data_IF_561210396003
#
_entry.id   IF_561210396003
#
_cell.length_a   1.000
_cell.length_b   1.000
_cell.length_c   1.000
_cell.angle_alpha   90.00
_cell.angle_beta   90.00
_cell.angle_gamma   90.00
#
_symmetry.space_group_name_H-M   'P 1'
#
loop_
_entity.id
_entity.type
_entity.pdbx_description
1 polymer ?
#
# COMPACT_ATOMS: atom_id res chain seq x y z
N UNK A 1 -10.95 -12.51 -15.55
CA UNK A 1 -9.12 -12.38 -15.33
C UNK A 1 -8.53 -10.89 -15.59
N UNK A 2 -7.33 -10.55 -14.89
CA UNK A 2 -6.63 -9.24 -14.86
C UNK A 2 -5.74 -9.07 -16.38
N UNK A 3 -6.04 -8.01 -17.24
CA UNK A 3 -5.53 -7.61 -18.39
C UNK A 3 -3.99 -7.52 -18.31
N UNK A 4 -3.38 -8.21 -17.25
CA UNK A 4 -1.85 -7.94 -17.21
C UNK A 4 -0.76 -7.32 -18.19
N UNK A 5 -1.13 -8.02 -19.16
CA UNK A 5 0.26 -7.72 -20.39
C UNK A 5 0.47 -6.53 -20.67
N UNK A 6 -1.04 -5.58 -21.07
CA UNK A 6 -1.53 -4.66 -21.36
C UNK A 6 -1.00 -3.25 -19.99
N UNK A 7 -0.75 -3.91 -18.77
CA UNK A 7 -0.50 -2.73 -17.60
C UNK A 7 0.93 -1.77 -17.57
N UNK A 8 1.80 -2.41 -18.44
CA UNK A 8 3.14 -1.35 -18.67
C UNK A 8 2.55 -0.33 -19.80
N UNK A 9 1.80 -0.77 -20.66
CA UNK A 9 1.30 0.12 -21.66
C UNK A 9 0.65 1.60 -21.21
N UNK A 10 -0.08 1.45 -19.94
CA UNK A 10 -0.61 2.76 -19.53
C UNK A 10 0.16 3.13 -18.21
N UNK A 11 1.76 2.69 -18.28
CA UNK A 11 2.60 3.24 -16.73
C UNK A 11 1.77 2.28 -15.28
N UNK A 12 0.89 1.42 -15.15
CA UNK A 12 0.84 0.54 -14.04
C UNK A 12 1.19 -0.19 -13.18
N UNK A 13 2.22 0.35 -12.13
CA UNK A 13 3.38 -0.58 -11.76
C UNK A 13 2.40 -2.07 -11.05
N UNK A 14 1.88 -1.61 -10.61
CA UNK A 14 1.25 -3.18 -9.34
C UNK A 14 -0.18 -2.77 -9.07
N UNK A 15 -1.39 -3.74 -8.39
CA UNK A 15 -2.17 -3.85 -8.06
C UNK A 15 -2.17 -4.61 -7.29
N UNK A 16 -2.52 -3.98 -5.92
CA UNK A 16 -2.68 -5.10 -4.82
C UNK A 16 -4.13 -5.27 -3.88
N UNK A 17 -5.08 -5.75 -3.52
CA UNK A 17 -6.17 -5.96 -3.20
C UNK A 17 -5.91 -6.08 -1.39
N UNK A 18 -6.95 -5.34 -1.07
CA UNK A 18 -6.40 -5.02 0.53
C UNK A 18 -8.14 -4.73 1.12
N UNK A 19 -8.42 -5.22 2.41
CA UNK A 19 -9.63 -5.10 3.23
C UNK A 19 -10.50 -6.39 2.97
N UNK A 20 -11.62 -6.11 2.77
CA UNK A 20 -12.73 -7.02 2.91
C UNK A 20 -12.82 -7.54 1.22
N UNK A 21 -12.14 -6.75 0.15
CA UNK A 21 -12.06 -7.55 -0.78
C UNK A 21 -11.19 -8.68 -1.03
N UNK A 22 -10.02 -8.58 -0.06
CA UNK A 22 -9.12 -9.61 0.22
C UNK A 22 -9.61 -10.58 0.99
N UNK A 23 -10.11 -10.58 1.97
CA UNK A 23 -10.99 -11.53 3.39
C UNK A 23 -11.68 -10.85 4.33
N UNK A 24 -12.89 -10.56 4.22
CA UNK A 24 -13.96 -10.01 4.91
C UNK A 24 -13.59 -10.49 6.51
N UNK A 25 -13.72 -9.22 6.86
CA UNK A 25 -13.19 -9.21 8.34
C UNK A 25 -14.28 -8.21 9.21
N UNK A 26 -13.41 -7.72 10.36
CA UNK A 26 -14.12 -6.49 11.26
C UNK A 26 -13.47 -5.10 10.68
N UNK A 27 -14.15 -3.94 10.81
CA UNK A 27 -13.52 -3.07 9.91
C UNK A 27 -12.29 -2.49 10.54
N UNK A 28 -11.63 -2.52 11.83
CA UNK A 28 -10.25 -2.06 12.26
C UNK A 28 -9.34 -3.17 11.14
N UNK A 29 -9.91 -4.73 10.98
CA UNK A 29 -8.71 -5.08 9.51
C UNK A 29 -8.82 -4.40 8.72
N UNK A 30 -9.82 -3.86 8.34
CA UNK A 30 -10.22 -3.20 6.80
C UNK A 30 -9.20 -1.93 6.84
N UNK A 31 -9.43 -1.72 7.69
CA UNK A 31 -8.51 0.14 8.37
C UNK A 31 -7.20 -0.11 8.51
N UNK A 32 -6.74 -0.82 9.51
CA UNK A 32 -5.19 -1.49 9.39
C UNK A 32 -4.49 -1.82 8.13
N UNK A 33 -5.19 -2.36 7.16
CA UNK A 33 -4.86 -3.15 6.01
C UNK A 33 -4.64 -1.43 4.85
N UNK A 34 -5.32 -0.98 4.73
CA UNK A 34 -5.32 0.38 4.31
C UNK A 34 -4.08 1.36 4.74
N UNK A 35 -3.88 1.22 6.38
CA UNK A 35 -2.79 2.20 6.54
C UNK A 35 -1.34 1.48 6.24
N UNK A 36 -1.42 -0.25 6.70
CA UNK A 36 -0.36 -0.60 6.03
C UNK A 36 -0.13 -0.32 4.83
N UNK A 37 -0.75 -0.44 3.64
CA UNK A 37 -0.50 -0.28 2.03
C UNK A 37 -0.31 0.78 2.55
N UNK A 38 -0.38 2.51 2.36
CA UNK A 38 0.02 3.76 2.51
C UNK A 38 1.41 3.43 2.90
N UNK A 39 1.85 3.40 4.53
CA UNK A 39 2.86 3.30 4.93
C UNK A 39 4.06 2.51 4.09
N UNK A 40 3.58 1.40 3.43
CA UNK A 40 5.09 0.63 2.47
C UNK A 40 5.23 1.54 1.26
N UNK A 41 4.38 2.52 0.94
CA UNK A 41 4.37 3.27 0.16
C UNK A 41 5.53 4.49 0.04
N UNK A 42 5.07 5.11 1.66
CA UNK A 42 6.11 6.00 1.84
C UNK A 42 6.74 6.09 2.32
N UNK A 43 7.29 4.83 2.76
CA UNK A 43 9.35 4.67 2.98
C UNK A 43 9.96 5.22 1.92
N UNK A 44 9.34 6.25 0.61
CA UNK A 44 10.51 6.55 -0.33
C UNK A 44 10.77 8.13 0.21
N UNK A 45 11.84 7.95 1.12
CA UNK A 45 13.04 8.68 1.67
C UNK A 45 13.25 8.43 3.06
N UNK A 46 14.59 8.08 3.36
CA UNK A 46 15.76 8.08 4.73
C UNK A 46 15.41 8.92 4.99
N UNK A 47 14.26 9.48 5.74
CA UNK A 47 14.57 10.80 6.84
C UNK A 47 15.87 10.65 7.72
N UNK A 48 16.62 11.02 7.31
CA UNK A 48 18.01 11.25 8.50
C UNK A 48 17.56 12.62 8.69
N UNK A 49 17.01 12.62 10.07
CA UNK A 49 17.52 13.25 10.79
C UNK A 49 16.77 12.56 12.42
N UNK A 50 17.83 12.13 13.23
CA UNK A 50 17.97 11.40 14.73
C UNK A 50 17.52 13.10 15.68
N UNK A 51 17.38 14.14 15.31
CA UNK A 51 17.60 15.23 16.02
C UNK A 51 16.58 15.45 16.96
N UNK A 52 15.51 14.27 16.65
CA UNK A 52 14.08 14.84 17.87
C UNK A 52 13.99 14.13 19.33
N UNK A 53 15.16 14.05 20.09
CA UNK A 53 15.99 13.55 20.72
C UNK A 53 16.60 15.15 21.62
N UNK A 54 16.33 15.95 21.01
CA UNK A 54 17.12 17.29 21.31
C UNK A 54 15.82 18.06 22.07
#
# INVERSE_FOLDING_TARGET
>A
MAVKNEWEDVGLKSVERIGDCLSPGIIAATIFSGHAYAQSHDNAAPFENYDMYR
#
